data_IF_649497874425
#
_entry.id   IF_649497874425
#
_cell.length_a   1.000
_cell.length_b   1.000
_cell.length_c   1.000
_cell.angle_alpha   90.00
_cell.angle_beta   90.00
_cell.angle_gamma   90.00
#
_symmetry.space_group_name_H-M   'P 1'
#
loop_
_entity.id
_entity.type
_entity.pdbx_description
1 polymer ?
#
# COMPACT_ATOMS: atom_id res chain seq x y z
N UNK A 1 8.48 -19.62 -41.50
CA UNK A 1 7.29 -18.74 -41.31
C UNK A 1 6.94 -19.20 -39.76
N UNK A 2 6.95 -18.10 -38.84
CA UNK A 2 6.93 -18.54 -37.51
C UNK A 2 5.34 -17.64 -37.15
N UNK A 3 4.45 -18.41 -36.88
CA UNK A 3 3.14 -17.80 -36.46
C UNK A 3 3.28 -17.38 -35.20
N UNK A 4 3.36 -15.89 -34.81
CA UNK A 4 3.28 -15.75 -33.31
C UNK A 4 1.83 -15.79 -33.14
N UNK A 5 1.19 -16.26 -32.23
CA UNK A 5 -0.12 -16.75 -31.92
C UNK A 5 -0.19 -15.37 -30.46
N UNK A 6 -0.59 -14.42 -31.25
CA UNK A 6 -1.31 -13.30 -30.32
C UNK A 6 -2.15 -13.63 -30.03
N UNK A 7 -1.64 -13.71 -28.32
CA UNK A 7 -2.66 -14.23 -27.04
C UNK A 7 -3.73 -13.24 -26.92
N UNK A 8 -4.47 -13.64 -27.21
CA UNK A 8 -6.55 -12.74 -27.27
C UNK A 8 -6.59 -12.25 -25.57
N UNK A 9 -6.01 -11.03 -25.12
CA UNK A 9 -6.08 -10.34 -23.77
C UNK A 9 -8.05 -10.49 -24.09
N UNK A 10 -8.37 -11.25 -22.56
CA UNK A 10 -9.27 -11.24 -22.33
C UNK A 10 -9.81 -10.03 -21.55
N UNK A 11 -10.38 -8.48 -22.33
CA UNK A 11 -10.61 -7.51 -22.59
C UNK A 11 -12.07 -7.34 -22.40
N UNK A 12 -12.83 -8.27 -21.25
CA UNK A 12 -14.52 -8.57 -21.03
C UNK A 12 -15.42 -8.90 -20.03
N UNK A 13 -13.84 -8.23 -19.32
CA UNK A 13 -14.72 -8.09 -17.88
C UNK A 13 -14.24 -6.81 -16.75
N UNK A 14 -13.65 -5.85 -17.74
CA UNK A 14 -12.71 -4.75 -17.11
C UNK A 14 -12.50 -3.43 -18.16
N UNK A 15 -13.55 -2.76 -18.37
CA UNK A 15 -13.37 -2.23 -18.85
C UNK A 15 -14.09 -0.70 -17.56
N UNK A 16 -13.45 -1.00 -16.55
CA UNK A 16 -13.31 -0.24 -15.58
C UNK A 16 -12.01 0.85 -16.22
N UNK A 17 -12.33 2.21 -14.98
CA UNK A 17 -11.19 2.99 -15.24
C UNK A 17 -10.30 2.45 -14.54
N UNK A 18 -8.80 2.93 -14.95
CA UNK A 18 -7.60 1.90 -14.71
C UNK A 18 -6.53 3.09 -14.08
N UNK A 19 -6.28 3.01 -13.24
CA UNK A 19 -5.48 4.04 -12.85
C UNK A 19 -4.00 3.37 -12.45
N UNK A 20 -2.73 3.90 -12.67
CA UNK A 20 -1.63 3.79 -12.12
C UNK A 20 -1.47 4.57 -11.05
N UNK A 21 -1.54 3.69 -9.64
CA UNK A 21 -0.86 4.05 -8.31
C UNK A 21 0.51 3.87 -7.80
N UNK A 22 0.51 4.35 -6.96
CA UNK A 22 1.94 4.67 -6.26
C UNK A 22 1.61 4.17 -4.70
N UNK A 23 2.30 3.01 -4.08
CA UNK A 23 2.52 2.39 -2.68
C UNK A 23 3.58 2.46 -2.39
N UNK A 24 3.59 3.32 -1.28
CA UNK A 24 5.00 3.73 -0.78
C UNK A 24 5.19 2.97 0.60
N UNK A 25 5.83 1.51 0.59
CA UNK A 25 6.06 0.81 1.77
C UNK A 25 6.98 1.67 2.89
N UNK A 26 6.59 1.69 4.57
CA UNK A 26 7.20 2.22 5.81
C UNK A 26 8.58 1.48 5.70
N UNK A 27 9.64 2.64 5.72
CA UNK A 27 10.35 1.87 5.64
C UNK A 27 11.31 0.99 4.35
N UNK A 28 10.62 1.08 3.45
CA UNK A 28 11.09 1.09 2.22
C UNK A 28 12.18 2.02 1.16
N UNK A 29 12.90 1.59 0.13
CA UNK A 29 13.80 2.45 -0.18
C UNK A 29 12.91 3.42 -1.26
N UNK A 30 11.94 2.99 -1.69
CA UNK A 30 10.86 3.89 -2.22
C UNK A 30 9.61 3.22 -2.64
N UNK A 31 8.63 4.27 -3.50
CA UNK A 31 7.41 3.33 -4.07
C UNK A 31 7.36 2.42 -4.89
N UNK A 32 6.47 1.55 -4.99
CA UNK A 32 6.06 0.34 -6.14
C UNK A 32 4.97 0.82 -6.77
N UNK A 33 5.11 0.84 -8.34
CA UNK A 33 4.17 1.45 -8.78
C UNK A 33 3.61 0.21 -9.89
N UNK A 34 2.02 0.30 -9.78
CA UNK A 34 1.28 -1.13 -10.72
C UNK A 34 -0.23 0.09 -11.22
N UNK A 35 -0.60 -1.00 -11.88
CA UNK A 35 -1.65 -0.61 -12.56
C UNK A 35 -3.04 -1.10 -11.68
N UNK A 36 -4.24 -0.41 -11.06
CA UNK A 36 -5.31 -1.30 -10.63
C UNK A 36 -6.70 -0.72 -11.19
N UNK A 37 -8.06 -1.73 -11.34
CA UNK A 37 -8.89 -0.85 -11.43
C UNK A 37 -9.42 -0.13 -10.46
N UNK A 38 -10.43 1.38 -10.97
CA UNK A 38 -10.61 1.75 -9.71
C UNK A 38 -11.93 1.37 -8.82
N UNK A 39 -12.40 0.61 -9.36
CA UNK A 39 -13.42 -0.65 -8.40
C UNK A 39 -13.37 -1.29 -7.66
N UNK A 40 -11.28 -2.07 -7.97
CA UNK A 40 -10.84 -2.49 -6.94
C UNK A 40 -10.85 -2.77 -5.41
N UNK A 41 -11.28 -3.45 -4.53
CA UNK A 41 -11.01 -3.37 -3.06
C UNK A 41 -9.95 -3.08 -2.31
N UNK A 42 -9.56 -1.71 -1.32
CA UNK A 42 -8.03 -1.58 -0.78
C UNK A 42 -7.71 -3.35 -0.63
N UNK A 43 -8.05 -4.25 -0.20
CA UNK A 43 -8.08 -5.58 -0.05
C UNK A 43 -7.40 -6.02 -0.93
N UNK A 44 -7.36 -6.10 -2.17
CA UNK A 44 -6.58 -6.85 -3.47
C UNK A 44 -5.83 -6.38 -3.98
N UNK A 45 -5.69 -4.79 -3.71
CA UNK A 45 -4.72 -3.65 -4.02
C UNK A 45 -3.33 -4.09 -2.91
N UNK A 46 -3.86 -4.38 -1.69
CA UNK A 46 -2.54 -4.66 -0.40
C UNK A 46 -1.99 -5.99 -1.24
N UNK A 47 -2.82 -7.11 -1.40
CA UNK A 47 -2.36 -8.18 -1.95
C UNK A 47 -1.30 -8.04 -2.87
N UNK A 48 -1.83 -7.40 -3.96
CA UNK A 48 -0.86 -6.96 -5.17
C UNK A 48 0.42 -6.09 -5.60
N UNK A 49 0.02 -5.49 -4.34
CA UNK A 49 1.43 -4.50 -3.70
C UNK A 49 2.32 -5.33 -3.35
N UNK A 50 1.95 -6.21 -1.60
CA UNK A 50 2.84 -7.06 -1.19
C UNK A 50 3.32 -8.26 -1.83
N UNK A 51 2.72 -8.80 -3.11
CA UNK A 51 3.34 -9.78 -4.19
C UNK A 51 4.27 -8.94 -4.77
N UNK A 52 4.32 -7.84 -5.57
CA UNK A 52 5.14 -7.03 -6.06
C UNK A 52 5.35 -6.63 -5.37
N UNK A 53 6.13 -6.32 -4.18
CA UNK A 53 7.26 -6.12 -3.22
C UNK A 53 7.88 -6.86 -2.93
N UNK A 54 7.74 -8.36 -2.95
CA UNK A 54 7.93 -9.41 -2.86
C UNK A 54 8.80 -9.81 -4.07
N UNK A 55 8.07 -9.51 -4.96
CA UNK A 55 8.67 -9.79 -6.55
C UNK A 55 10.33 -8.81 -7.00
N UNK A 56 10.17 -7.82 -6.62
CA UNK A 56 11.22 -6.78 -6.74
C UNK A 56 12.44 -6.96 -5.97
N UNK A 57 12.04 -8.02 -4.53
CA UNK A 57 13.25 -8.09 -4.17
C UNK A 57 13.59 -7.46 -2.96
N UNK A 58 12.48 -6.17 -2.62
CA UNK A 58 12.70 -5.50 -1.63
C UNK A 58 12.63 -5.59 0.07
N UNK A 59 13.37 -4.48 0.39
CA UNK A 59 13.82 -4.65 1.90
C UNK A 59 12.48 -3.45 2.69
N UNK A 60 12.40 -3.52 4.02
CA UNK A 60 12.91 -4.59 4.71
C UNK A 60 11.44 -5.87 4.50
N UNK A 61 11.61 -7.23 4.57
CA UNK A 61 10.93 -8.29 3.95
C UNK A 61 9.39 -7.96 5.08
N UNK A 62 8.39 -8.12 3.80
CA UNK A 62 7.06 -8.29 4.17
C UNK A 62 6.65 -9.64 4.27
N UNK A 63 5.73 -9.57 5.51
CA UNK A 63 5.13 -10.66 5.44
C UNK A 63 4.07 -10.93 4.42
N UNK A 64 2.77 -12.55 3.92
CA UNK A 64 1.84 -12.33 3.07
C UNK A 64 0.38 -11.98 3.64
N UNK A 65 0.53 -12.08 5.13
CA UNK A 65 -0.61 -11.84 5.52
C UNK A 65 -1.37 -10.21 5.49
N UNK A 66 -2.28 -10.10 4.69
CA UNK A 66 -2.99 -9.10 4.55
C UNK A 66 -3.57 -8.21 5.44
N UNK A 67 -3.82 -9.11 7.03
CA UNK A 67 -4.60 -8.67 7.60
C UNK A 67 -3.76 -7.84 8.93
N UNK A 68 -2.09 -8.26 8.58
CA UNK A 68 -1.35 -7.55 9.31
C UNK A 68 -1.18 -6.09 8.97
N UNK A 69 -1.34 -5.48 7.45
CA UNK A 69 -1.21 -4.32 6.96
C UNK A 69 -2.55 -4.02 7.03
N UNK A 70 -2.38 -2.04 6.80
CA UNK A 70 -2.94 -1.17 6.65
C UNK A 70 -2.75 -0.51 5.29
N UNK A 71 -3.45 0.52 4.51
CA UNK A 71 -3.20 1.30 3.09
C UNK A 71 -3.87 2.52 4.22
N UNK A 72 -3.00 3.40 3.83
CA UNK A 72 -3.21 4.69 4.46
C UNK A 72 -3.52 5.92 2.94
N UNK A 73 -4.09 6.93 3.29
CA UNK A 73 -4.53 7.90 2.08
C UNK A 73 -4.16 9.14 2.52
N UNK A 74 -2.87 9.85 2.22
CA UNK A 74 -2.03 11.31 2.98
C UNK A 74 -2.93 12.16 3.15
N UNK A 75 -3.71 12.36 2.19
CA UNK A 75 -4.85 13.53 1.49
C UNK A 75 -6.04 13.24 2.50
N UNK A 76 -6.91 12.38 2.69
CA UNK A 76 -7.96 11.78 3.35
C UNK A 76 -7.58 12.32 5.34
N UNK A 77 -6.72 11.93 5.49
CA UNK A 77 -6.54 12.01 7.03
C UNK A 77 -5.25 10.93 7.69
N UNK A 78 -5.40 10.70 9.04
CA UNK A 78 -4.55 9.28 9.22
C UNK A 78 -5.50 8.53 9.19
N UNK A 79 -6.68 8.14 8.37
CA UNK A 79 -7.56 6.78 8.86
C UNK A 79 -6.81 6.43 7.88
N UNK A 80 -7.33 4.74 8.38
CA UNK A 80 -7.07 3.70 7.79
C UNK A 80 -8.20 3.83 7.15
N UNK A 81 -7.27 3.07 5.47
CA UNK A 81 -8.99 2.67 3.90
C UNK A 81 -9.22 1.07 4.57
N UNK A 82 -10.85 0.91 4.27
CA UNK A 82 -11.32 0.14 4.78
C UNK A 82 -10.85 -0.99 3.71
N UNK A 83 -11.42 -2.00 4.19
CA UNK A 83 -10.59 -3.53 3.08
C UNK A 83 -11.12 -3.68 1.99
N UNK A 84 -12.67 -3.18 2.11
CA UNK A 84 -13.47 -3.51 1.37
C UNK A 84 -14.21 -1.84 0.56
N UNK A 85 -13.49 -0.89 0.06
CA UNK A 85 -13.80 0.23 -0.51
C UNK A 85 -13.13 0.40 -1.61
N UNK A 86 -13.88 0.75 -2.21
CA UNK A 86 -12.82 0.88 -3.83
C UNK A 86 -12.13 1.86 -3.72
N UNK A 87 -10.96 1.73 -4.42
CA UNK A 87 -9.28 2.13 -4.61
C UNK A 87 -9.41 3.73 -5.24
N UNK A 88 -10.29 3.69 -6.21
CA UNK A 88 -10.66 4.65 -7.07
C UNK A 88 -11.33 5.80 -6.46
N UNK A 89 -12.03 5.55 -5.28
CA UNK A 89 -13.56 6.51 -4.30
C UNK A 89 -12.85 7.69 -3.58
N UNK A 90 -11.20 7.20 -3.80
CA UNK A 90 -10.24 8.06 -2.62
C UNK A 90 -9.79 9.48 -3.78
N UNK A 91 -10.06 9.37 -4.98
CA UNK A 91 -9.27 10.58 -6.07
C UNK A 91 -7.88 10.30 -5.79
N UNK A 92 -7.16 9.97 -5.49
CA UNK A 92 -5.81 9.92 -5.25
C UNK A 92 -4.94 8.65 -6.13
N UNK A 93 -3.74 8.86 -5.85
CA UNK A 93 -2.96 8.08 -7.01
C UNK A 93 -1.57 7.54 -5.90
N UNK A 94 -1.70 8.19 -4.98
CA UNK A 94 -0.87 7.89 -3.55
C UNK A 94 -0.71 7.37 -2.94
N UNK A 95 -0.20 6.27 -2.11
CA UNK A 95 -0.83 5.41 -0.64
C UNK A 95 0.40 4.94 -0.02
N UNK A 96 -0.08 4.75 1.02
CA UNK A 96 0.89 4.53 2.49
C UNK A 96 0.88 2.93 2.32
N UNK A 97 1.46 1.86 2.49
CA UNK A 97 1.36 0.35 3.53
C UNK A 97 1.80 0.33 4.21
N UNK A 98 1.38 0.19 5.25
CA UNK A 98 1.99 -0.12 6.74
C UNK A 98 2.16 -1.46 7.60
N UNK A 99 2.44 -1.65 8.02
CA UNK A 99 2.04 -3.32 8.89
C UNK A 99 1.66 -2.39 10.41
N UNK A 100 0.91 -3.33 10.42
CA UNK A 100 -0.18 -2.81 11.99
C UNK A 100 0.93 -3.45 12.87
N UNK A 101 0.58 -3.00 14.15
CA UNK A 101 0.81 -3.78 16.05
C UNK A 101 0.35 -5.11 15.92
N UNK A 102 0.81 -6.27 15.79
CA UNK A 102 0.36 -7.33 16.13
C UNK A 102 -0.93 -7.02 17.75
N UNK A 103 -2.16 -7.68 17.16
CA UNK A 103 -3.05 -7.32 18.52
C UNK A 103 -2.57 -8.75 19.41
N UNK A 104 -2.26 -8.38 20.22
CA UNK A 104 -2.49 -9.97 21.59
C UNK A 104 -3.50 -10.00 21.35
N UNK A 105 -4.20 -11.49 21.25
CA UNK A 105 -5.70 -11.81 21.42
C UNK A 105 -5.79 -11.85 22.68
N UNK A 106 -6.58 -11.44 23.84
CA UNK A 106 -7.05 -11.22 24.95
C UNK A 106 -7.53 -12.53 25.66
N UNK A 107 -6.34 -12.80 27.03
CA UNK A 107 -6.10 -14.06 27.48
C UNK A 107 -5.72 -13.53 28.72
N UNK A 108 -6.53 -12.80 29.92
CA UNK A 108 -6.85 -13.00 30.84
C UNK A 108 -5.78 -12.13 32.20
N UNK A 109 -5.93 -11.34 32.59
CA UNK A 109 -5.94 -10.80 33.92
C UNK A 109 -4.00 -11.01 34.68
N UNK A 110 -3.69 -9.56 35.07
CA UNK A 110 -2.92 -9.84 35.49
C UNK A 110 -1.80 -8.57 35.63
N UNK A 111 -2.04 -7.45 36.50
CA UNK A 111 -0.80 -5.97 36.50
C UNK A 111 0.55 -6.57 35.87
N UNK A 112 0.96 -6.47 34.69
CA UNK A 112 2.99 -6.15 34.31
C UNK A 112 2.83 -5.57 33.64
N UNK A 113 3.84 -4.48 33.35
CA UNK A 113 3.88 -3.77 32.38
C UNK A 113 4.40 -3.91 31.00
N UNK A 114 4.26 -3.73 30.02
CA UNK A 114 4.51 -3.93 28.65
C UNK A 114 5.90 -3.84 28.63
N UNK A 115 6.76 -4.72 28.10
CA UNK A 115 8.25 -4.41 28.17
C UNK A 115 8.05 -4.68 26.57
N UNK A 116 8.44 -2.78 26.49
CA UNK A 116 8.25 -2.32 24.93
C UNK A 116 9.51 -2.65 24.37
N UNK A 117 9.66 -4.09 23.65
CA UNK A 117 10.15 -4.25 22.78
C UNK A 117 10.72 -3.29 21.26
N UNK A 118 10.92 -2.22 21.11
CA UNK A 118 11.56 -1.85 20.52
C UNK A 118 11.11 -1.04 19.16
N UNK A 119 9.63 -1.02 19.69
CA UNK A 119 9.14 -0.25 18.00
C UNK A 119 9.68 1.39 18.58
N UNK A 120 10.88 2.09 18.56
CA UNK A 120 10.80 3.53 18.55
C UNK A 120 9.68 4.46 17.96
N UNK A 121 9.41 4.64 18.92
CA UNK A 121 8.16 6.05 18.43
C UNK A 121 9.06 7.13 17.70
N UNK A 122 9.55 6.69 16.66
CA UNK A 122 10.90 7.61 15.49
C UNK A 122 9.47 7.48 14.66
N UNK A 123 8.46 9.05 14.99
CA UNK A 123 8.08 10.12 13.77
C UNK A 123 6.82 9.25 12.70
N UNK A 124 5.84 9.06 13.69
CA UNK A 124 4.90 9.10 12.63
C UNK A 124 4.47 10.97 12.39
N UNK A 125 5.69 11.99 12.50
CA UNK A 125 5.56 12.72 12.11
C UNK A 125 6.59 13.49 11.08
N UNK A 126 7.53 12.64 10.31
CA UNK A 126 8.37 12.31 9.71
C UNK A 126 8.25 11.94 8.30
N UNK A 127 7.39 11.05 8.35
CA UNK A 127 6.92 10.38 6.89
C UNK A 127 5.78 11.36 6.07
N UNK A 128 4.96 12.13 6.89
CA UNK A 128 4.01 13.36 5.98
C UNK A 128 5.20 14.50 5.26
N UNK A 129 6.07 14.90 5.67
CA UNK A 129 7.47 15.66 5.41
C UNK A 129 8.27 15.30 4.16
N UNK A 130 8.45 13.85 4.66
CA UNK A 130 8.80 13.03 3.02
C UNK A 130 7.83 12.87 2.25
N UNK A 131 6.45 12.42 2.46
CA UNK A 131 6.09 12.18 1.39
C UNK A 131 5.45 13.47 0.51
N UNK A 132 5.01 14.42 1.29
CA UNK A 132 4.68 15.70 0.74
C UNK A 132 6.07 16.28 -0.63
N UNK A 133 7.07 16.03 -0.39
CA UNK A 133 8.34 16.53 -1.15
C UNK A 133 8.52 16.02 -2.80
N UNK A 134 8.09 14.34 -2.35
CA UNK A 134 7.53 13.42 -3.62
C UNK A 134 6.73 13.78 -4.50
N UNK A 135 5.08 14.50 -3.99
CA UNK A 135 4.24 14.91 -4.42
C UNK A 135 4.50 16.33 -4.64
N UNK A 136 4.83 17.06 -4.83
CA UNK A 136 5.71 18.71 -4.97
C UNK A 136 6.42 18.42 -6.09
N UNK A 137 6.92 17.36 -6.52
CA UNK A 137 7.78 17.64 -7.90
C UNK A 137 6.85 18.21 -8.63
N UNK A 138 6.91 19.36 -8.87
CA UNK A 138 5.96 20.93 -9.80
C UNK A 138 7.51 20.18 -11.16
N UNK A 139 6.52 19.73 -12.35
CA UNK A 139 7.08 19.54 -13.78
C UNK A 139 7.35 21.38 -13.73
N UNK A 140 8.50 21.86 -14.05
CA UNK A 140 8.30 22.93 -14.77
C UNK A 140 8.48 22.24 -16.12
N UNK A 141 7.20 23.21 -16.52
CA UNK A 141 7.03 23.23 -17.96
C UNK A 141 8.01 24.24 -18.48
N UNK A 142 8.97 23.94 -19.32
CA UNK A 142 9.77 24.94 -19.92
C UNK A 142 9.19 25.38 -21.59
#
# INVERSE_FOLDING_TARGET
>A
MLLTKNKKNQASKAAGNRILISVTVFGSAGPIRFVVNEEEPVADVIDTALKSYAREGRLPILGSKLNDFVLYCPVVGTEALKPWEAIGSFGVRNFMLSKKPPKEEDGGGGDEKPVAVGMRRKSFGSWKAWFNRSLNLKVSSH
#
